data_IF_089671122865
#
_entry.id   IF_089671122865
#
_cell.length_a   1.000
_cell.length_b   1.000
_cell.length_c   1.000
_cell.angle_alpha   90.00
_cell.angle_beta   90.00
_cell.angle_gamma   90.00
#
_symmetry.space_group_name_H-M   'P 1'
#
loop_
_entity.id
_entity.type
_entity.pdbx_description
1 polymer ?
#
# COMPACT_ATOMS: atom_id res chain seq x y z
N UNK A 1 -11.04 33.93 -9.34
CA UNK A 1 -9.84 35.15 -9.21
C UNK A 1 -9.35 35.69 -8.03
N UNK A 2 -10.50 36.24 -7.15
CA UNK A 2 -10.10 37.22 -6.19
C UNK A 2 -10.05 36.15 -5.21
N UNK A 3 -10.91 34.84 -4.37
CA UNK A 3 -9.97 34.62 -3.85
C UNK A 3 -8.85 33.21 -3.45
N UNK A 4 -8.40 33.26 -5.12
CA UNK A 4 -6.73 32.44 -4.93
C UNK A 4 -6.13 33.76 -4.33
N UNK A 5 -6.37 35.18 -4.73
CA UNK A 5 -5.05 35.85 -4.52
C UNK A 5 -4.77 35.86 -2.51
N UNK A 6 -6.11 36.36 -2.04
CA UNK A 6 -6.08 36.21 -0.56
C UNK A 6 -5.26 34.76 -0.14
N UNK A 7 -5.43 33.42 -0.65
CA UNK A 7 -4.96 32.76 -0.42
C UNK A 7 -3.39 32.55 -0.04
N UNK A 8 -2.64 32.87 -1.30
CA UNK A 8 -1.35 33.27 -1.84
C UNK A 8 -0.83 34.74 -0.73
N UNK A 9 -1.43 35.06 -0.41
CA UNK A 9 -0.98 36.52 0.35
C UNK A 9 -0.68 35.87 1.86
N UNK A 10 -1.91 35.36 2.52
CA UNK A 10 -2.16 34.29 3.64
C UNK A 10 -1.30 33.27 3.48
N UNK A 11 -0.36 32.40 2.22
CA UNK A 11 0.78 31.46 2.78
C UNK A 11 2.08 32.54 2.84
N UNK A 12 2.07 33.64 2.01
CA UNK A 12 3.21 34.48 2.10
C UNK A 12 3.37 34.84 3.65
N UNK A 13 2.49 35.58 4.51
CA UNK A 13 2.62 36.29 5.48
C UNK A 13 2.81 34.64 6.40
N UNK A 14 2.19 34.25 6.72
CA UNK A 14 2.97 32.25 7.26
C UNK A 14 4.16 32.01 7.36
N UNK A 15 4.65 32.25 6.01
CA UNK A 15 6.04 31.77 5.88
C UNK A 15 7.25 32.81 6.66
N UNK A 16 6.66 34.33 6.40
CA UNK A 16 7.94 35.40 6.51
C UNK A 16 8.31 35.31 8.09
N UNK A 17 6.64 34.89 9.14
CA UNK A 17 6.79 34.80 10.38
C UNK A 17 7.30 33.75 10.70
N UNK A 18 7.78 32.42 10.04
CA UNK A 18 8.31 31.29 10.84
C UNK A 18 9.65 31.17 10.64
N UNK A 19 10.07 32.24 9.38
CA UNK A 19 11.57 32.09 8.90
C UNK A 19 12.06 33.19 9.92
N UNK A 20 11.40 34.38 10.70
CA UNK A 20 12.23 35.22 11.53
C UNK A 20 12.75 34.20 13.17
N UNK A 21 11.46 33.31 13.44
CA UNK A 21 12.07 32.69 14.68
C UNK A 21 13.09 31.84 14.57
N UNK A 22 12.90 31.45 13.14
CA UNK A 22 14.03 30.34 13.26
C UNK A 22 15.51 30.85 13.17
N UNK A 23 15.16 31.75 12.66
CA UNK A 23 16.73 33.30 12.33
C UNK A 23 17.22 33.34 13.77
N UNK A 24 16.10 33.70 14.85
CA UNK A 24 16.29 34.03 15.95
C UNK A 24 16.59 32.88 16.89
N UNK A 25 16.46 31.76 16.72
CA UNK A 25 16.60 30.64 17.79
C UNK A 25 18.21 30.57 16.90
N UNK A 26 18.89 30.18 16.07
CA UNK A 26 20.03 29.94 15.19
C UNK A 26 21.05 31.06 16.00
N UNK A 27 20.90 32.12 15.72
CA UNK A 27 21.53 32.74 16.58
C UNK A 27 21.76 32.92 18.52
N UNK A 28 20.92 32.39 18.73
CA UNK A 28 21.08 32.45 20.14
C UNK A 28 22.13 31.39 20.33
N UNK A 29 21.63 29.88 19.33
CA UNK A 29 22.78 28.28 19.48
C UNK A 29 24.18 28.87 19.22
N UNK A 30 24.52 29.90 18.15
CA UNK A 30 25.99 29.98 18.05
C UNK A 30 26.80 31.00 19.16
N UNK A 31 25.39 31.69 19.67
CA UNK A 31 26.23 32.31 21.14
C UNK A 31 26.73 31.70 22.46
N UNK A 32 25.70 30.88 22.23
CA UNK A 32 26.25 29.59 23.86
C UNK A 32 27.29 28.73 23.28
N UNK A 33 27.78 28.27 22.02
CA UNK A 33 28.93 27.83 21.76
C UNK A 33 30.24 28.51 21.43
N UNK A 34 29.86 29.99 21.32
CA UNK A 34 30.82 30.67 21.45
C UNK A 34 31.49 30.88 22.88
N UNK A 35 30.42 31.35 23.78
CA UNK A 35 30.73 31.32 25.52
C UNK A 35 31.29 29.97 25.52
N UNK A 36 30.87 28.73 25.69
CA UNK A 36 31.75 27.39 25.74
C UNK A 36 32.95 27.45 25.47
N UNK A 37 33.25 27.80 24.26
CA UNK A 37 34.93 28.02 23.71
C UNK A 37 35.47 29.00 25.09
N UNK A 38 35.29 30.12 25.54
CA UNK A 38 35.78 31.05 26.18
C UNK A 38 36.03 30.57 27.66
N UNK A 39 35.49 29.85 28.13
CA UNK A 39 35.18 28.82 29.53
C UNK A 39 36.50 27.94 29.25
N UNK A 40 37.07 27.25 28.07
CA UNK A 40 37.50 25.37 28.18
C UNK A 40 38.74 26.50 27.82
N UNK A 41 39.53 27.76 27.28
CA UNK A 41 40.90 28.28 27.65
C UNK A 41 41.61 28.72 28.40
N UNK A 42 41.39 28.38 29.75
CA UNK A 42 41.76 28.59 30.94
C UNK A 42 42.49 27.83 31.93
N UNK A 43 41.98 26.35 31.72
CA UNK A 43 42.65 25.32 32.69
C UNK A 43 43.54 24.42 31.79
N UNK A 44 44.46 24.38 32.25
CA UNK A 44 45.79 23.48 32.26
C UNK A 44 45.57 22.13 32.54
N UNK A 45 46.16 21.01 31.30
CA UNK A 45 45.76 19.54 31.29
C UNK A 45 46.88 19.13 32.14
N UNK A 46 46.37 18.96 33.49
CA UNK A 46 47.24 18.29 34.65
C UNK A 46 45.98 16.87 34.36
N UNK A 47 46.32 15.65 33.94
CA UNK A 47 46.13 14.20 34.35
C UNK A 47 44.55 14.14 35.10
N UNK A 48 43.66 13.97 34.40
CA UNK A 48 42.83 12.70 35.11
C UNK A 48 42.92 11.48 33.66
N UNK A 49 43.41 10.64 34.57
CA UNK A 49 43.15 8.80 34.16
C UNK A 49 41.87 8.50 34.98
N UNK A 50 40.81 8.81 34.09
CA UNK A 50 39.58 8.57 34.64
C UNK A 50 38.96 7.68 33.32
N UNK A 51 38.91 6.22 33.62
CA UNK A 51 38.01 5.61 32.87
C UNK A 51 37.25 5.45 31.75
N UNK A 52 37.61 4.87 30.59
CA UNK A 52 36.91 4.44 29.80
C UNK A 52 35.13 4.27 30.58
N UNK A 53 34.69 5.59 30.19
CA UNK A 53 33.01 5.44 30.11
C UNK A 53 33.15 4.41 28.79
N UNK A 54 32.49 3.19 29.38
CA UNK A 54 31.88 2.22 28.27
C UNK A 54 30.45 3.36 28.20
N UNK A 55 30.69 4.09 26.77
CA UNK A 55 29.13 4.35 26.53
C UNK A 55 28.75 3.60 25.43
N UNK A 56 28.28 2.51 25.86
CA UNK A 56 27.91 1.51 25.48
C UNK A 56 26.66 2.46 24.60
N UNK A 57 27.08 2.37 23.10
CA UNK A 57 25.69 3.18 22.48
C UNK A 57 24.43 2.25 22.28
N UNK A 58 23.61 2.39 23.48
CA UNK A 58 22.36 2.65 23.02
C UNK A 58 21.67 3.79 22.37
N UNK A 59 21.97 4.35 21.41
CA UNK A 59 21.30 4.76 20.39
C UNK A 59 19.86 4.32 20.90
N UNK A 60 18.96 5.06 22.10
CA UNK A 60 17.98 4.61 21.84
C UNK A 60 17.04 5.10 20.90
N UNK A 61 16.74 4.80 19.91
CA UNK A 61 15.50 4.95 18.70
C UNK A 61 14.63 6.49 19.65
N UNK A 62 14.42 7.31 18.84
CA UNK A 62 13.68 8.36 20.12
C UNK A 62 11.98 7.70 19.49
N UNK A 63 11.20 8.06 20.70
CA UNK A 63 9.83 7.62 20.74
C UNK A 63 9.33 8.27 19.71
N UNK A 64 9.26 9.50 19.10
CA UNK A 64 9.09 10.00 17.68
C UNK A 64 9.89 8.89 16.64
N UNK A 65 10.78 8.59 15.81
CA UNK A 65 11.53 7.12 15.27
C UNK A 65 10.81 6.54 15.30
N UNK A 66 10.50 5.65 16.44
CA UNK A 66 9.76 4.39 16.57
C UNK A 66 8.44 4.65 15.81
N UNK A 67 7.52 5.57 16.30
CA UNK A 67 5.76 6.22 15.48
C UNK A 67 6.39 6.32 14.96
N UNK A 68 7.04 6.72 13.64
CA UNK A 68 7.26 6.85 12.70
C UNK A 68 7.95 5.87 12.05
N UNK A 69 8.42 4.74 11.74
CA UNK A 69 8.81 3.21 11.54
C UNK A 69 7.31 2.50 11.58
N UNK A 70 6.65 2.36 12.86
CA UNK A 70 5.46 1.91 12.93
C UNK A 70 4.05 1.96 11.98
N UNK A 71 4.35 3.19 11.66
CA UNK A 71 3.06 4.02 10.76
C UNK A 71 3.16 3.97 9.34
N UNK A 72 4.53 3.73 8.87
CA UNK A 72 5.46 3.47 7.57
C UNK A 72 5.24 1.96 7.59
N UNK A 73 5.59 0.83 8.34
CA UNK A 73 5.00 -0.42 8.23
C UNK A 73 3.75 -0.53 8.01
N UNK A 74 2.99 -0.56 8.54
CA UNK A 74 1.32 -0.13 8.55
C UNK A 74 0.59 0.23 7.29
N UNK A 75 1.28 1.46 7.23
CA UNK A 75 1.21 1.72 5.22
C UNK A 75 1.71 1.15 4.22
N UNK A 76 2.90 0.67 4.53
CA UNK A 76 3.53 -0.37 3.81
C UNK A 76 2.77 -1.59 3.61
N UNK A 77 2.62 -2.47 4.42
CA UNK A 77 1.21 -3.42 4.65
C UNK A 77 -0.10 -2.75 3.95
N UNK A 78 -0.71 -2.25 4.02
CA UNK A 78 -2.13 -1.72 3.62
C UNK A 78 -1.94 -1.36 1.77
N UNK A 79 -0.38 -0.83 1.76
CA UNK A 79 -0.21 -0.70 0.11
C UNK A 79 -0.20 -2.25 -0.82
N UNK A 80 0.55 -3.11 -0.35
CA UNK A 80 1.39 -4.49 -0.39
C UNK A 80 -0.42 -4.96 -1.05
N UNK A 81 -1.05 -5.53 0.34
CA UNK A 81 -2.28 -5.95 0.44
C UNK A 81 -3.53 -4.89 -0.75
N UNK A 82 -3.24 -4.02 -0.86
CA UNK A 82 -4.39 -3.16 -1.95
C UNK A 82 -3.82 -3.70 -3.38
N UNK A 83 -2.32 -3.59 -3.66
CA UNK A 83 -1.57 -4.64 -4.69
C UNK A 83 -1.88 -6.10 -5.49
N UNK A 84 -2.37 -6.64 -3.75
CA UNK A 84 -2.68 -8.38 -4.31
C UNK A 84 -4.08 -8.01 -4.42
N UNK A 85 -4.70 -7.27 -3.76
CA UNK A 85 -6.50 -7.03 -3.94
C UNK A 85 -6.67 -7.19 -5.52
N UNK A 86 -5.80 -5.86 -6.01
CA UNK A 86 -6.14 -5.72 -7.29
C UNK A 86 -5.57 -6.68 -8.31
N UNK A 87 -4.88 -6.90 -7.94
CA UNK A 87 -4.26 -8.15 -8.94
C UNK A 87 -5.10 -9.35 -8.95
N UNK A 88 -5.89 -9.93 -7.90
CA UNK A 88 -6.73 -10.48 -7.77
C UNK A 88 -8.03 -10.00 -8.90
N UNK A 89 -8.35 -9.04 -8.29
CA UNK A 89 -9.45 -8.19 -9.26
C UNK A 89 -9.60 -8.74 -11.09
N UNK A 90 -8.23 -7.95 -10.99
CA UNK A 90 -7.88 -8.06 -12.66
C UNK A 90 -8.10 -9.74 -13.39
N UNK A 91 -7.53 -10.85 -12.07
CA UNK A 91 -7.36 -11.84 -12.90
C UNK A 91 -9.10 -12.13 -12.97
N UNK A 92 -10.24 -12.24 -12.41
CA UNK A 92 -11.75 -12.33 -11.82
C UNK A 92 -12.70 -11.38 -13.04
N UNK A 93 -11.93 -10.08 -13.55
CA UNK A 93 -12.58 -9.41 -14.85
C UNK A 93 -11.85 -10.00 -16.26
N UNK A 94 -10.73 -10.62 -16.44
CA UNK A 94 -10.33 -11.30 -17.28
C UNK A 94 -11.21 -12.89 -17.55
N UNK A 95 -11.73 -13.36 -16.74
CA UNK A 95 -12.42 -14.52 -16.35
C UNK A 95 -13.86 -14.35 -16.62
N UNK A 96 -14.35 -13.43 -16.26
CA UNK A 96 -15.26 -12.29 -16.84
C UNK A 96 -15.70 -11.82 -18.12
N UNK A 97 -14.76 -11.32 -18.25
CA UNK A 97 -14.61 -10.88 -19.95
C UNK A 97 -14.99 -12.14 -21.08
N UNK A 98 -13.49 -13.36 -20.51
CA UNK A 98 -13.82 -14.80 -21.43
C UNK A 98 -15.20 -15.24 -21.56
N UNK A 99 -15.73 -15.01 -20.34
CA UNK A 99 -17.50 -15.63 -20.30
C UNK A 99 -18.13 -14.81 -20.98
N UNK A 100 -18.55 -13.44 -21.09
CA UNK A 100 -19.11 -12.46 -22.02
C UNK A 100 -18.76 -12.90 -23.62
N UNK A 101 -17.30 -12.96 -23.50
CA UNK A 101 -17.09 -12.94 -25.06
C UNK A 101 -17.99 -14.48 -25.71
N UNK A 102 -18.04 -15.42 -24.98
CA UNK A 102 -18.77 -16.76 -24.99
C UNK A 102 -20.10 -16.69 -25.25
N UNK A 103 -20.84 -15.94 -24.14
CA UNK A 103 -21.62 -15.46 -24.54
C UNK A 103 -22.31 -14.97 -25.51
N UNK A 104 -21.53 -14.05 -25.81
CA UNK A 104 -21.69 -13.07 -27.05
C UNK A 104 -21.51 -14.15 -28.14
N UNK A 105 -20.85 -14.83 -28.71
CA UNK A 105 -20.64 -15.91 -29.95
C UNK A 105 -21.62 -16.92 -29.51
N UNK A 106 -22.42 -17.52 -28.54
CA UNK A 106 -23.88 -17.95 -29.04
C UNK A 106 -24.73 -17.21 -28.84
N UNK A 107 -24.91 -15.78 -28.50
CA UNK A 107 -25.82 -15.09 -28.99
C UNK A 107 -26.03 -14.96 -30.50
N UNK A 108 -24.95 -14.75 -31.11
CA UNK A 108 -24.68 -14.00 -32.15
C UNK A 108 -25.24 -15.57 -33.43
N UNK A 109 -25.18 -16.67 -32.89
CA UNK A 109 -25.71 -18.03 -33.33
C UNK A 109 -27.25 -18.04 -33.38
N UNK A 110 -27.63 -17.18 -32.23
CA UNK A 110 -29.18 -17.03 -32.80
C UNK A 110 -29.61 -15.88 -33.14
N UNK A 111 -29.00 -15.32 -33.77
CA UNK A 111 -29.20 -13.72 -34.40
C UNK A 111 -30.15 -14.05 -36.15
N UNK A 112 -29.96 -15.41 -36.20
CA UNK A 112 -30.97 -15.48 -37.91
C UNK A 112 -32.45 -15.54 -37.05
N UNK A 113 -33.19 -15.55 -38.01
CA UNK A 113 -34.79 -15.46 -37.97
C UNK A 113 -35.06 -16.89 -37.97
N UNK A 114 -35.33 -17.72 -36.54
CA UNK A 114 -36.08 -18.87 -36.82
C UNK A 114 -37.32 -18.93 -36.50
N UNK A 115 -38.28 -19.38 -37.00
CA UNK A 115 -39.69 -19.87 -36.75
C UNK A 115 -40.03 -20.43 -35.93
N UNK A 116 -38.93 -21.79 -35.76
CA UNK A 116 -39.50 -22.99 -34.67
C UNK A 116 -39.36 -22.58 -33.34
N UNK A 117 -40.87 -23.27 -32.49
CA UNK A 117 -40.52 -22.90 -31.06
C UNK A 117 -39.25 -23.24 -30.40
N UNK A 118 -38.76 -24.21 -30.50
CA UNK A 118 -37.43 -24.65 -29.73
C UNK A 118 -36.33 -23.68 -29.98
N UNK A 119 -36.27 -22.82 -31.28
CA UNK A 119 -35.30 -21.89 -31.67
C UNK A 119 -35.56 -20.56 -30.62
N UNK A 120 -36.45 -20.62 -30.77
CA UNK A 120 -37.32 -19.10 -29.91
C UNK A 120 -36.65 -19.10 -28.69
N UNK A 121 -36.82 -20.25 -27.82
CA UNK A 121 -36.57 -20.58 -26.60
C UNK A 121 -35.43 -20.69 -26.44
N UNK A 122 -34.11 -21.02 -27.17
CA UNK A 122 -32.99 -21.18 -27.09
C UNK A 122 -32.57 -19.67 -27.21
N UNK A 123 -32.81 -18.68 -28.20
CA UNK A 123 -32.61 -17.53 -28.59
C UNK A 123 -32.62 -16.76 -27.53
N UNK A 124 -34.07 -16.61 -26.48
CA UNK A 124 -34.39 -15.71 -25.43
C UNK A 124 -33.32 -16.34 -24.69
N UNK A 125 -33.15 -17.23 -24.37
CA UNK A 125 -31.75 -17.94 -22.97
C UNK A 125 -30.23 -17.74 -23.33
N UNK A 126 -29.89 -17.15 -24.37
CA UNK A 126 -28.99 -16.90 -25.06
C UNK A 126 -28.69 -15.62 -24.76
N UNK A 127 -29.73 -14.86 -25.35
CA UNK A 127 -30.07 -13.21 -25.00
C UNK A 127 -30.44 -13.07 -23.65
N UNK A 128 -30.73 -14.20 -22.47
CA UNK A 128 -30.59 -13.58 -20.95
C UNK A 128 -29.35 -14.12 -20.50
N UNK A 129 -28.50 -14.98 -20.97
CA UNK A 129 -27.04 -15.16 -20.84
C UNK A 129 -26.30 -14.13 -21.07
N UNK A 130 -26.53 -13.63 -22.16
CA UNK A 130 -25.36 -12.68 -22.71
C UNK A 130 -25.95 -11.43 -21.14
N UNK A 131 -26.93 -10.96 -21.28
CA UNK A 131 -27.10 -9.97 -20.60
C UNK A 131 -26.98 -10.21 -19.08
N UNK A 132 -26.83 -10.95 -18.96
CA UNK A 132 -26.20 -11.81 -17.05
C UNK A 132 -24.80 -11.67 -17.08
N UNK A 133 -24.15 -12.07 -18.18
CA UNK A 133 -22.50 -11.86 -18.45
C UNK A 133 -22.01 -10.69 -18.05
N UNK A 134 -22.43 -9.67 -19.25
CA UNK A 134 -22.33 -8.17 -19.30
C UNK A 134 -22.34 -7.94 -18.00
N UNK A 135 -23.75 -7.66 -16.88
CA UNK A 135 -23.92 -7.35 -15.85
C UNK A 135 -22.74 -7.68 -15.16
N UNK A 136 -21.95 -9.18 -14.73
CA UNK A 136 -21.62 -9.62 -13.74
C UNK A 136 -20.10 -8.79 -14.54
N UNK A 137 -19.49 -8.92 -15.71
CA UNK A 137 -18.08 -8.14 -16.35
C UNK A 137 -18.62 -6.80 -15.51
N UNK A 138 -19.43 -5.80 -16.04
CA UNK A 138 -19.34 -4.52 -15.46
C UNK A 138 -19.22 -4.28 -14.06
N UNK A 139 -20.05 -5.39 -12.80
CA UNK A 139 -19.98 -5.20 -11.57
C UNK A 139 -18.52 -5.61 -11.36
N UNK A 140 -17.93 -6.57 -11.99
CA UNK A 140 -16.49 -6.88 -11.33
C UNK A 140 -15.72 -5.66 -12.10
N UNK A 141 -15.58 -4.85 -13.00
CA UNK A 141 -15.07 -3.58 -13.53
C UNK A 141 -15.14 -2.38 -13.00
N UNK A 142 -16.18 -1.59 -12.41
CA UNK A 142 -16.47 -1.26 -10.96
C UNK A 142 -15.71 -1.27 -9.65
N UNK A 143 -15.64 -2.64 -9.51
CA UNK A 143 -14.72 -2.95 -8.15
C UNK A 143 -13.37 -2.99 -8.58
N UNK A 144 -12.59 -2.88 -9.85
CA UNK A 144 -11.78 -2.62 -9.56
C UNK A 144 -11.17 -1.06 -10.35
N UNK A 145 -11.97 -0.45 -10.69
CA UNK A 145 -12.17 1.47 -10.67
C UNK A 145 -12.19 1.85 -9.04
N UNK A 146 -12.97 1.42 -7.87
CA UNK A 146 -12.91 1.43 -6.60
C UNK A 146 -11.75 1.28 -6.33
N UNK A 147 -10.75 -0.07 -6.42
CA UNK A 147 -9.76 -0.26 -5.82
C UNK A 147 -8.84 0.36 -6.15
N UNK A 148 -8.87 1.07 -7.67
CA UNK A 148 -7.59 2.00 -8.48
C UNK A 148 -7.60 3.32 -7.54
N UNK A 149 -8.79 3.68 -7.05
CA UNK A 149 -9.06 4.76 -6.43
C UNK A 149 -8.34 4.67 -4.86
N UNK A 150 -8.42 3.11 -3.99
CA UNK A 150 -8.32 3.44 -2.53
C UNK A 150 -6.92 3.09 -2.77
N UNK A 151 -6.03 2.46 -4.45
CA UNK A 151 -4.57 2.37 -4.17
C UNK A 151 -4.24 3.49 -4.14
N UNK A 152 -4.58 4.60 -5.10
CA UNK A 152 -3.79 6.05 -5.08
C UNK A 152 -3.71 6.20 -3.84
N UNK A 153 -5.24 6.92 -2.85
CA UNK A 153 -5.10 7.24 -1.94
C UNK A 153 -3.76 6.24 -0.66
N UNK A 154 -3.76 5.27 -0.86
CA UNK A 154 -2.48 4.41 -0.08
C UNK A 154 -1.64 4.65 -0.58
N UNK A 155 -0.84 4.95 -2.14
CA UNK A 155 0.21 5.53 -2.24
C UNK A 155 0.63 6.67 -1.96
N UNK A 156 0.13 7.56 -1.75
CA UNK A 156 -0.02 8.90 -1.08
C UNK A 156 0.56 9.08 0.31
N UNK A 157 -0.14 8.36 0.96
CA UNK A 157 0.05 7.81 2.37
C UNK A 157 1.56 7.20 2.84
N UNK A 158 1.79 6.06 1.92
CA UNK A 158 2.85 5.56 1.65
C UNK A 158 4.03 6.23 1.36
N UNK A 159 4.27 7.40 0.59
CA UNK A 159 5.47 8.46 0.10
C UNK A 159 5.27 9.31 1.50
N UNK A 160 4.18 9.84 2.48
CA UNK A 160 4.02 10.66 3.12
C UNK A 160 4.91 9.86 4.34
N UNK A 161 4.33 9.27 4.93
CA UNK A 161 5.03 8.08 5.57
C UNK A 161 6.70 7.94 5.96
N UNK A 162 6.92 7.51 4.65
CA UNK A 162 8.49 6.96 4.03
C UNK A 162 9.22 8.14 4.45
N UNK A 163 8.99 9.51 3.62
CA UNK A 163 9.03 10.59 3.94
C UNK A 163 9.31 11.34 5.20
N UNK A 164 9.11 10.89 6.53
CA UNK A 164 8.71 11.16 7.45
C UNK A 164 9.85 10.40 8.17
N UNK A 165 10.11 9.24 8.04
CA UNK A 165 10.68 8.16 8.70
C UNK A 165 12.17 7.96 7.87
N UNK A 166 12.30 9.03 6.81
CA UNK A 166 13.74 9.31 6.36
C UNK A 166 14.08 10.64 7.01
N UNK A 167 12.99 11.52 7.60
CA UNK A 167 13.35 12.79 8.36
C UNK A 167 13.87 12.80 9.93
N UNK A 168 12.86 11.32 10.21
CA UNK A 168 13.31 10.71 11.58
C UNK A 168 14.41 9.84 11.89
N UNK A 169 14.91 9.27 10.95
CA UNK A 169 15.99 8.41 11.23
C UNK A 169 16.83 8.71 10.06
N UNK A 170 17.81 9.84 10.09
CA UNK A 170 18.86 9.67 9.37
C UNK A 170 19.86 8.71 10.22
N UNK A 171 20.17 8.40 11.31
CA UNK A 171 21.17 7.57 11.99
C UNK A 171 21.00 5.86 11.65
N UNK A 172 19.74 5.48 11.10
CA UNK A 172 19.71 3.80 10.95
C UNK A 172 20.41 4.17 9.04
N UNK A 173 20.31 4.88 8.36
CA UNK A 173 20.86 4.88 7.39
C UNK A 173 22.41 4.69 7.38
N UNK A 174 23.08 5.59 8.21
CA UNK A 174 24.48 5.29 8.81
C UNK A 174 24.96 3.55 9.41
N UNK A 175 23.98 3.09 9.49
CA UNK A 175 24.03 1.69 10.29
C UNK A 175 23.93 0.28 9.15
N UNK A 176 22.67 0.79 8.24
CA UNK A 176 22.33 0.28 7.22
C UNK A 176 23.38 -0.18 5.90
N UNK A 177 24.35 0.94 6.34
CA UNK A 177 25.69 0.37 5.38
C UNK A 177 26.20 -0.39 4.75
N UNK A 178 25.99 -1.55 5.32
CA UNK A 178 26.48 -3.18 4.88
C UNK A 178 25.47 -3.81 5.62
N UNK A 179 25.13 -4.83 4.22
CA UNK A 179 24.51 -6.11 4.03
C UNK A 179 23.20 -6.09 4.61
N UNK A 180 22.32 -5.81 4.10
CA UNK A 180 20.92 -6.30 3.44
C UNK A 180 21.16 -6.86 1.90
N UNK A 181 21.71 -7.59 1.34
CA UNK A 181 21.54 -8.20 0.02
C UNK A 181 20.48 -8.55 -0.65
N UNK A 182 20.19 -7.05 -1.07
CA UNK A 182 19.06 -6.98 -2.34
C UNK A 182 18.17 -8.11 -3.05
N UNK A 183 19.48 -9.45 -2.94
CA UNK A 183 18.83 -10.76 -3.76
C UNK A 183 17.93 -11.72 -2.31
N UNK A 184 17.94 -11.30 -1.20
CA UNK A 184 17.05 -12.54 -0.02
C UNK A 184 15.76 -12.10 0.07
N UNK A 185 15.56 -11.78 -0.62
CA UNK A 185 13.60 -11.70 -0.76
C UNK A 185 13.27 -13.68 -0.77
N UNK A 186 13.48 -14.15 0.11
CA UNK A 186 13.00 -15.70 0.10
C UNK A 186 11.78 -15.87 -0.71
N UNK A 187 11.84 -16.60 -1.99
CA UNK A 187 11.45 -17.49 -2.57
C UNK A 187 9.62 -17.30 -1.88
N UNK A 188 8.33 -16.68 -3.07
CA UNK A 188 6.99 -17.36 -2.87
C UNK A 188 6.61 -18.63 -2.99
N UNK A 189 7.23 -19.32 -3.16
CA UNK A 189 6.85 -20.67 -2.97
C UNK A 189 6.07 -20.98 -2.36
N UNK A 190 5.63 -20.74 -1.21
CA UNK A 190 4.85 -21.55 0.12
C UNK A 190 3.63 -20.80 -0.08
N UNK A 191 2.64 -20.72 -1.16
CA UNK A 191 1.34 -20.08 -1.23
C UNK A 191 0.30 -20.79 -2.07
N UNK A 192 0.84 -21.62 -3.05
CA UNK A 192 0.16 -22.61 -3.54
C UNK A 192 -0.01 -24.01 -3.22
N UNK A 193 -0.81 -24.27 -2.21
CA UNK A 193 -1.22 -25.67 -1.66
C UNK A 193 -2.14 -25.41 -1.01
N UNK A 194 -3.65 -24.64 -1.03
CA UNK A 194 -4.83 -25.75 -0.57
C UNK A 194 -5.43 -25.97 -1.77
N UNK A 195 -5.14 -27.09 -2.08
CA UNK A 195 -5.64 -27.91 -3.18
C UNK A 195 -6.68 -28.44 -2.42
N UNK A 196 -8.01 -27.58 -3.09
CA UNK A 196 -9.10 -28.21 -2.31
C UNK A 196 -9.23 -29.77 -2.65
N UNK A 197 -9.18 -30.54 -1.72
CA UNK A 197 -9.32 -32.19 -2.13
C UNK A 197 -11.05 -32.05 -2.43
N UNK A 198 -11.25 -32.65 -3.46
CA UNK A 198 -12.55 -33.36 -3.38
C UNK A 198 -12.96 -34.57 -2.24
N UNK A 199 -14.06 -34.34 -1.43
CA UNK A 199 -14.38 -34.72 -0.05
C UNK A 199 -14.85 -36.01 -1.47
N UNK A 200 -14.65 -36.82 -1.93
CA UNK A 200 -14.67 -38.35 -1.92
C UNK A 200 -14.43 -39.31 -1.65
N UNK A 201 -15.37 -39.51 -0.20
CA UNK A 201 -15.46 -40.52 0.70
C UNK A 201 -16.90 -41.13 0.59
N UNK A 202 -17.10 -42.40 -0.07
CA UNK A 202 -18.37 -43.07 -0.27
C UNK A 202 -18.97 -43.48 0.96
N UNK A 203 -20.24 -43.09 0.91
CA UNK A 203 -21.33 -44.06 1.78
C UNK A 203 -22.56 -44.94 0.76
N UNK A 204 -22.17 -46.29 0.60
CA UNK A 204 -22.40 -47.17 0.13
C UNK A 204 -23.88 -47.64 0.66
N UNK A 205 -24.93 -47.93 -0.72
CA UNK A 205 -26.04 -48.91 -0.77
C UNK A 205 -27.41 -48.73 0.36
N UNK A 206 -28.20 -48.82 0.21
CA UNK A 206 -29.56 -49.30 -0.01
C UNK A 206 -30.65 -49.28 0.97
N UNK A 207 -31.72 -48.80 0.42
CA UNK A 207 -33.14 -48.88 0.69
C UNK A 207 -34.05 -49.68 -0.67
N UNK A 208 -34.72 -50.57 -0.80
CA UNK A 208 -35.46 -50.98 -1.61
C UNK A 208 -37.40 -50.33 -2.42
N UNK A 209 -37.90 -50.86 -3.02
CA UNK A 209 -38.55 -49.84 -4.03
C UNK A 209 -39.84 -50.29 -3.64
N UNK A 210 -40.77 -48.93 -4.12
CA UNK A 210 -42.50 -49.59 -4.11
C UNK A 210 -43.29 -48.69 -4.26
N UNK A 211 -43.67 -49.61 -5.94
CA UNK A 211 -44.93 -49.07 -6.58
C UNK A 211 -44.93 -47.62 -7.42
#
# INVERSE_FOLDING_TARGET
>A
MRSLILLLVGLFYVQSAFAANAYEAANEAVAVKEMQRRATKKEKPEQQKQSATSVEPRKLISEDSLKALNKWLDTEKEYKRLKNLMAKQNSRIRLFKERLDKAEKVAELYNQPGKDPEYLRDQKEAQANLGEAKKNHDVEAKKLDDLKSELAVAEKRYTIAEKAYKIYNPTLIGFAGKSVDENKVTDESELESEEVAPEDDASSEDAAPAE
#
